data_IF_802310560598
#
_entry.id   IF_802310560598
#
_cell.length_a   1.000
_cell.length_b   1.000
_cell.length_c   1.000
_cell.angle_alpha   90.00
_cell.angle_beta   90.00
_cell.angle_gamma   90.00
#
_symmetry.space_group_name_H-M   'P 1'
#
loop_
_entity.id
_entity.type
_entity.pdbx_description
1 polymer ?
#
# COMPACT_ATOMS: atom_id res chain seq x y z
N UNK A 1 28.22 -27.74 -30.28
CA UNK A 1 28.01 -28.22 -28.95
C UNK A 1 27.68 -27.75 -27.88
N UNK A 2 28.79 -26.57 -27.57
CA UNK A 2 28.72 -26.11 -26.03
C UNK A 2 28.08 -24.87 -26.02
N UNK A 3 27.47 -24.09 -27.03
CA UNK A 3 26.33 -23.40 -27.14
C UNK A 3 25.35 -23.36 -26.52
N UNK A 4 24.81 -24.74 -26.98
CA UNK A 4 23.76 -25.56 -26.32
C UNK A 4 23.37 -26.09 -25.03
N UNK A 5 24.41 -26.62 -24.56
CA UNK A 5 24.24 -26.81 -23.06
C UNK A 5 24.74 -25.64 -22.14
N UNK A 6 25.40 -24.09 -22.64
CA UNK A 6 25.24 -22.83 -22.03
C UNK A 6 23.67 -22.30 -22.42
N UNK A 7 23.04 -22.56 -23.36
CA UNK A 7 21.35 -22.00 -23.23
C UNK A 7 20.90 -23.01 -22.29
N UNK A 8 20.63 -24.32 -22.20
CA UNK A 8 20.09 -24.82 -21.44
C UNK A 8 20.27 -24.58 -19.60
N UNK A 9 21.85 -24.48 -19.18
CA UNK A 9 21.88 -23.59 -18.23
C UNK A 9 21.15 -22.63 -17.73
N UNK A 10 21.49 -21.53 -18.85
CA UNK A 10 20.71 -19.98 -18.46
C UNK A 10 18.78 -20.41 -18.28
N UNK A 11 18.54 -20.98 -19.13
CA UNK A 11 16.94 -21.36 -18.96
C UNK A 11 16.54 -22.11 -17.77
N UNK A 12 17.17 -23.12 -17.02
CA UNK A 12 16.97 -23.61 -15.53
C UNK A 12 17.73 -22.73 -14.85
N UNK A 13 18.70 -21.50 -14.95
CA UNK A 13 18.38 -20.62 -13.73
C UNK A 13 17.77 -19.70 -13.24
N UNK A 14 17.05 -18.70 -14.81
CA UNK A 14 16.06 -18.11 -15.07
C UNK A 14 14.66 -18.72 -14.24
N UNK A 15 14.59 -19.63 -14.76
CA UNK A 15 13.28 -20.92 -14.24
C UNK A 15 13.52 -20.78 -12.53
N UNK A 16 14.12 -21.03 -12.02
CA UNK A 16 14.14 -21.48 -11.08
C UNK A 16 14.37 -19.70 -9.88
N UNK A 17 14.70 -18.87 -10.39
CA UNK A 17 14.70 -17.72 -10.25
C UNK A 17 13.78 -16.93 -10.19
N UNK A 18 12.86 -16.83 -11.42
CA UNK A 18 11.32 -16.59 -11.71
C UNK A 18 10.34 -17.78 -10.89
N UNK A 19 10.62 -19.10 -10.70
CA UNK A 19 9.89 -19.44 -9.73
C UNK A 19 9.77 -19.31 -8.28
N UNK A 20 11.00 -18.90 -7.73
CA UNK A 20 11.13 -18.13 -6.86
C UNK A 20 10.66 -17.00 -6.31
N UNK A 21 11.01 -15.87 -7.36
CA UNK A 21 10.41 -14.50 -6.79
C UNK A 21 8.82 -14.86 -7.15
N UNK A 22 8.25 -15.50 -8.21
CA UNK A 22 6.35 -15.48 -8.27
C UNK A 22 6.29 -16.24 -6.85
N UNK A 23 6.60 -17.40 -6.45
CA UNK A 23 6.40 -17.86 -5.27
C UNK A 23 6.40 -16.85 -3.50
N UNK A 24 7.22 -15.92 -4.10
CA UNK A 24 7.46 -15.03 -2.94
C UNK A 24 6.36 -14.07 -2.51
N UNK A 25 5.94 -13.26 -4.14
CA UNK A 25 5.24 -12.97 -4.40
C UNK A 25 3.85 -12.99 -4.17
N UNK A 26 3.64 -14.28 -4.85
CA UNK A 26 2.24 -15.22 -4.14
C UNK A 26 2.02 -15.32 -2.96
N UNK A 27 3.14 -15.90 -2.22
CA UNK A 27 2.72 -16.20 -0.61
C UNK A 27 2.72 -14.92 -0.37
N UNK A 28 3.20 -13.74 -0.42
CA UNK A 28 2.69 -12.63 0.98
C UNK A 28 1.60 -11.60 0.44
N UNK A 29 1.12 -12.19 -1.00
CA UNK A 29 -0.17 -11.68 -1.70
C UNK A 29 -1.23 -12.48 -0.91
N UNK A 30 -1.15 -13.55 -0.93
CA UNK A 30 -2.35 -14.92 -0.07
C UNK A 30 -1.98 -14.90 1.49
N UNK A 31 -1.03 -13.89 2.10
CA UNK A 31 -0.80 -13.92 3.19
C UNK A 31 -1.59 -12.35 3.64
N UNK A 32 -1.29 -11.06 2.71
CA UNK A 32 -1.70 -9.87 3.31
C UNK A 32 -3.79 -9.92 2.52
N UNK A 33 -3.86 -11.22 1.76
CA UNK A 33 -5.57 -10.95 1.77
C UNK A 33 -6.42 -11.98 3.40
N UNK A 34 -5.48 -12.61 3.35
CA UNK A 34 -5.87 -13.70 4.64
C UNK A 34 -5.81 -12.85 5.62
N UNK A 35 -4.95 -12.09 6.12
CA UNK A 35 -4.79 -11.02 7.27
C UNK A 35 -5.99 -9.78 7.12
N UNK A 36 -5.71 -8.76 5.55
CA UNK A 36 -7.40 -8.25 4.74
C UNK A 36 -8.66 -9.01 5.63
N UNK A 37 -9.09 -10.32 5.50
CA UNK A 37 -10.19 -10.79 5.84
C UNK A 37 -10.28 -11.04 7.65
N UNK A 38 -8.68 -11.49 8.47
CA UNK A 38 -8.73 -11.15 9.86
C UNK A 38 -9.30 -10.15 10.32
N UNK A 39 -8.90 -8.59 9.57
CA UNK A 39 -8.77 -7.69 10.09
C UNK A 39 -10.64 -6.89 10.04
N UNK A 40 -10.71 -7.12 8.65
CA UNK A 40 -12.13 -6.71 8.40
C UNK A 40 -13.40 -7.84 9.15
N UNK A 41 -13.30 -9.09 9.52
CA UNK A 41 -13.93 -9.65 10.90
C UNK A 41 -13.85 -9.24 12.16
N UNK A 42 -12.50 -8.85 12.41
CA UNK A 42 -12.49 -8.11 13.55
C UNK A 42 -13.28 -6.91 13.93
N UNK A 43 -13.08 -6.16 12.68
CA UNK A 43 -13.90 -4.36 12.56
C UNK A 43 -15.24 -4.74 12.46
N UNK A 44 -16.19 -5.95 12.20
CA UNK A 44 -17.37 -6.49 11.68
C UNK A 44 -17.45 -6.79 13.24
N UNK A 45 -16.78 -7.28 14.02
CA UNK A 45 -17.31 -7.73 15.41
C UNK A 45 -16.66 -6.32 16.69
N UNK A 46 -16.24 -5.35 16.08
CA UNK A 46 -15.98 -4.55 16.88
C UNK A 46 -16.81 -3.28 16.42
N UNK A 47 -17.21 -3.04 15.57
CA UNK A 47 -18.09 -2.17 14.90
C UNK A 47 -19.78 -2.51 15.37
N UNK A 48 -20.48 -1.72 15.29
CA UNK A 48 -21.67 -1.64 15.18
C UNK A 48 -22.47 -1.54 13.66
N UNK A 49 -23.06 -2.20 13.33
CA UNK A 49 -23.59 -2.11 11.60
C UNK A 49 -23.91 -0.54 11.15
N UNK A 50 -23.96 0.17 11.70
CA UNK A 50 -23.81 1.72 11.62
C UNK A 50 -22.12 1.84 11.03
N UNK A 51 -21.69 1.67 11.95
CA UNK A 51 -19.85 1.99 11.93
C UNK A 51 -19.53 1.51 10.71
N UNK A 52 -19.82 0.17 10.47
CA UNK A 52 -19.16 -0.97 9.45
C UNK A 52 -19.75 0.08 7.93
N UNK A 53 -20.99 0.73 7.64
CA UNK A 53 -21.22 0.80 6.72
C UNK A 53 -20.44 2.46 6.31
N UNK A 54 -20.28 3.22 7.21
CA UNK A 54 -19.46 4.41 7.17
C UNK A 54 -18.05 4.30 7.42
N UNK A 55 -17.35 3.13 7.70
CA UNK A 55 -16.01 2.41 7.54
C UNK A 55 -15.69 2.26 6.15
N UNK A 56 -16.83 1.52 5.42
CA UNK A 56 -16.73 0.55 3.63
C UNK A 56 -17.18 1.87 3.11
N UNK A 57 -17.74 2.70 3.38
CA UNK A 57 -18.12 4.30 2.05
C UNK A 57 -16.45 4.90 2.43
N UNK A 58 -16.24 5.40 3.85
CA UNK A 58 -14.86 6.38 3.71
C UNK A 58 -13.56 5.29 2.90
N UNK A 59 -13.99 4.14 3.13
CA UNK A 59 -12.85 3.42 2.55
C UNK A 59 -12.39 3.42 0.98
N UNK A 60 -13.85 2.71 0.29
CA UNK A 60 -14.31 2.86 -1.25
C UNK A 60 -13.67 4.28 -1.47
N UNK A 61 -14.04 5.00 -0.97
CA UNK A 61 -14.14 6.62 -1.51
C UNK A 61 -11.82 7.21 -1.02
N UNK A 62 -11.67 6.48 0.05
CA UNK A 62 -10.31 6.60 0.01
C UNK A 62 -9.27 5.64 -1.05
N UNK A 63 -9.96 4.52 -1.27
CA UNK A 63 -9.26 3.98 -2.52
C UNK A 63 -9.33 4.44 -3.68
N UNK A 64 -10.39 5.05 -4.17
CA UNK A 64 -10.32 5.65 -5.53
C UNK A 64 -9.69 7.03 -5.48
N UNK A 65 -9.80 7.99 -4.51
CA UNK A 65 -8.67 9.16 -4.13
C UNK A 65 -7.73 8.12 -4.43
N UNK A 66 -6.81 7.12 -3.85
CA UNK A 66 -5.51 6.33 -4.11
C UNK A 66 -5.21 6.17 -5.39
N UNK A 67 -6.31 5.60 -5.88
CA UNK A 67 -5.75 4.96 -7.39
C UNK A 67 -5.62 6.19 -8.18
N UNK A 68 -6.64 7.57 -7.95
CA UNK A 68 -6.45 8.76 -8.87
C UNK A 68 -5.28 9.24 -8.40
N UNK A 69 -4.52 9.09 -7.24
CA UNK A 69 -3.55 9.73 -6.55
C UNK A 69 -1.73 8.96 -7.74
N UNK A 70 -2.23 7.90 -7.53
CA UNK A 70 -1.24 6.75 -8.01
C UNK A 70 -0.86 6.96 -9.80
N UNK A 71 -2.07 7.08 -10.23
CA UNK A 71 -2.48 7.31 -12.14
C UNK A 71 -1.42 6.44 -12.71
N UNK A 72 -1.19 5.17 -12.23
CA UNK A 72 0.16 4.46 -13.04
C UNK A 72 1.49 5.06 -13.01
N UNK A 73 1.94 6.55 -12.23
CA UNK A 73 2.88 6.92 -11.86
C UNK A 73 4.14 5.52 -11.29
N UNK A 74 3.52 5.22 -10.27
CA UNK A 74 3.92 3.67 -9.88
C UNK A 74 4.96 3.22 -10.69
N UNK A 75 4.36 2.49 -11.46
CA UNK A 75 4.45 1.38 -12.71
C UNK A 75 5.26 2.14 -13.59
N UNK A 76 5.33 3.51 -14.26
CA UNK A 76 6.46 4.16 -14.90
C UNK A 76 7.74 4.26 -14.13
N UNK A 77 8.03 4.92 -12.90
CA UNK A 77 8.71 5.08 -12.07
C UNK A 77 9.70 3.63 -11.73
N UNK A 78 8.85 2.24 -11.85
CA UNK A 78 9.36 1.34 -11.33
C UNK A 78 10.37 0.61 -12.77
N UNK A 79 9.35 0.81 -13.80
CA UNK A 79 10.03 0.85 -14.81
C UNK A 79 11.20 1.88 -15.07
N UNK A 80 11.78 2.71 -14.71
CA UNK A 80 12.48 3.56 -15.46
C UNK A 80 13.79 3.68 -13.96
N UNK A 81 13.21 3.60 -13.33
CA UNK A 81 14.99 3.12 -12.17
C UNK A 81 14.95 1.59 -11.93
N UNK A 82 14.28 0.59 -12.66
CA UNK A 82 14.82 -0.52 -12.80
C UNK A 82 15.73 -0.66 -14.28
N UNK A 83 15.20 -0.06 -15.16
CA UNK A 83 16.55 0.57 -16.27
C UNK A 83 17.68 0.88 -15.94
N UNK A 84 17.67 2.11 -15.17
CA UNK A 84 19.02 2.79 -15.23
C UNK A 84 19.65 2.27 -13.56
N UNK A 85 18.88 1.47 -12.85
CA UNK A 85 19.99 0.48 -12.08
C UNK A 85 20.75 -0.53 -12.12
N UNK A 86 20.95 -1.15 -13.92
CA UNK A 86 21.88 -1.73 -14.03
C UNK A 86 22.72 -0.64 -14.66
N UNK A 87 22.56 0.16 -15.48
CA UNK A 87 23.32 1.66 -16.55
C UNK A 87 23.81 2.54 -15.67
N UNK A 88 23.31 2.96 -14.89
CA UNK A 88 24.29 3.74 -14.06
C UNK A 88 23.38 4.24 -12.63
N UNK A 89 23.51 3.22 -11.79
CA UNK A 89 22.75 3.63 -9.63
C UNK A 89 23.10 4.92 -9.57
N UNK A 90 23.50 6.53 -9.77
CA UNK A 90 23.76 7.26 -9.34
C UNK A 90 22.02 8.20 -10.01
N UNK A 91 21.84 7.72 -11.58
CA UNK A 91 20.70 8.59 -12.18
C UNK A 91 19.70 7.67 -11.89
N UNK A 92 19.71 6.60 -11.52
CA UNK A 92 18.47 5.44 -10.13
C UNK A 92 17.98 6.29 -9.61
N UNK A 93 18.67 6.56 -8.48
CA UNK A 93 18.56 7.16 -6.95
C UNK A 93 18.22 8.17 -7.65
N UNK A 94 18.57 9.58 -8.69
CA UNK A 94 17.89 10.40 -8.84
C UNK A 94 16.74 10.85 -9.39
N UNK A 95 16.45 9.50 -10.28
CA UNK A 95 14.87 9.29 -10.25
C UNK A 95 13.85 8.56 -9.68
N UNK A 96 14.70 7.63 -8.56
CA UNK A 96 13.84 7.35 -7.58
C UNK A 96 13.18 9.08 -6.31
N UNK A 97 14.33 9.61 -6.23
CA UNK A 97 14.46 10.88 -5.41
C UNK A 97 13.66 11.50 -6.15
N UNK A 98 12.96 11.84 -7.56
CA UNK A 98 12.27 12.91 -8.12
C UNK A 98 11.08 12.17 -8.19
N UNK A 99 10.64 11.07 -8.31
CA UNK A 99 9.44 10.23 -8.09
C UNK A 99 8.64 10.37 -6.98
N UNK A 100 9.88 9.98 -5.92
CA UNK A 100 8.99 10.52 -4.23
C UNK A 100 8.79 11.67 -3.90
N UNK A 101 9.31 12.88 -4.39
CA UNK A 101 8.81 14.00 -4.27
C UNK A 101 7.60 14.41 -4.87
N UNK A 102 7.81 13.84 -6.51
CA UNK A 102 6.52 14.27 -7.17
C UNK A 102 5.14 13.52 -6.31
N UNK A 103 5.39 12.41 -6.03
CA UNK A 103 3.91 11.48 -5.46
C UNK A 103 4.26 12.01 -4.11
N UNK A 104 4.90 12.75 -3.04
CA UNK A 104 4.30 13.50 -1.78
C UNK A 104 3.75 14.39 -2.06
N UNK A 105 4.21 15.19 -3.05
CA UNK A 105 3.66 16.38 -3.47
C UNK A 105 1.87 16.53 -4.20
N UNK A 106 1.59 15.42 -4.48
CA UNK A 106 0.59 15.05 -5.04
C UNK A 106 -0.65 14.59 -3.73
N UNK A 107 0.68 13.52 -2.96
CA UNK A 107 -0.43 12.78 -2.16
C UNK A 107 -0.67 14.24 -0.74
N UNK A 108 0.14 15.59 -0.85
CA UNK A 108 0.11 16.56 0.07
C UNK A 108 -0.82 17.25 -0.76
N UNK A 109 -1.05 17.52 -2.12
CA UNK A 109 -2.45 18.03 -2.47
C UNK A 109 -3.43 17.33 -2.11
N UNK A 110 -3.55 15.85 -2.53
CA UNK A 110 -4.75 15.37 -2.11
C UNK A 110 -5.24 15.36 -1.13
N UNK A 111 -4.51 15.47 0.11
CA UNK A 111 -4.59 15.41 2.09
C UNK A 111 -5.01 16.83 2.00
N UNK A 112 -4.52 17.84 1.23
CA UNK A 112 -5.04 18.75 1.56
C UNK A 112 -6.43 19.64 1.01
N UNK A 113 -6.92 19.32 -0.28
CA UNK A 113 -8.33 19.12 -0.27
C UNK A 113 -8.67 18.03 0.20
N UNK A 114 -8.89 16.63 0.52
CA UNK A 114 -9.86 16.03 1.81
C UNK A 114 -10.00 17.02 2.51
N UNK A 115 -8.88 17.55 3.33
CA UNK A 115 -8.91 18.49 4.82
C UNK A 115 -9.77 19.69 4.28
N UNK A 116 -9.52 20.42 3.05
CA UNK A 116 -11.07 21.37 2.89
C UNK A 116 -11.66 21.21 2.88
N UNK A 117 -12.31 20.28 1.93
CA UNK A 117 -13.64 19.65 1.15
C UNK A 117 -13.96 18.31 2.48
N UNK A 118 -13.52 18.57 3.66
CA UNK A 118 -14.06 17.30 4.72
C UNK A 118 -15.41 17.53 4.98
N UNK A 119 -15.74 18.78 5.06
CA UNK A 119 -17.24 19.24 5.64
C UNK A 119 -18.14 18.91 4.42
N UNK A 120 -18.13 19.36 3.47
CA UNK A 120 -18.74 18.89 2.02
C UNK A 120 -18.73 17.63 1.38
N UNK A 121 -17.62 16.45 1.68
CA UNK A 121 -17.46 15.42 1.65
C UNK A 121 -18.34 14.40 2.63
N UNK A 122 -17.84 15.05 3.72
CA UNK A 122 -18.51 14.39 4.82
C UNK A 122 -20.37 14.08 4.64
N UNK A 123 -20.79 15.58 3.93
CA UNK A 123 -22.42 15.38 3.56
C UNK A 123 -22.80 14.74 2.61
N UNK A 124 -22.07 15.05 1.30
CA UNK A 124 -21.75 14.20 0.39
C UNK A 124 -22.03 12.76 0.64
N UNK A 125 -21.02 12.54 1.33
CA UNK A 125 -20.66 10.64 1.85
C UNK A 125 -22.02 10.10 2.89
N UNK A 126 -22.97 11.54 3.38
CA UNK A 126 -24.24 11.22 4.20
C UNK A 126 -23.57 10.76 6.11
N UNK A 127 -22.14 11.11 5.79
CA UNK A 127 -21.84 10.68 7.33
C UNK A 127 -22.19 11.27 8.23
N UNK A 128 -22.12 10.94 10.12
CA UNK A 128 -22.59 11.25 10.78
C UNK A 128 -22.15 12.55 11.33
N UNK A 129 -22.97 14.01 11.42
CA UNK A 129 -22.17 15.27 11.62
C UNK A 129 -21.26 15.19 12.61
N UNK A 130 -21.66 14.57 13.63
CA UNK A 130 -20.48 14.55 14.42
C UNK A 130 -19.42 14.35 14.35
N UNK A 131 -18.83 13.26 13.64
CA UNK A 131 -17.88 12.37 13.61
C UNK A 131 -16.98 12.17 12.06
N UNK A 132 -18.30 13.11 11.12
CA UNK A 132 -17.91 13.14 9.83
C UNK A 132 -16.43 13.38 9.07
N UNK A 133 -16.40 14.72 10.37
CA UNK A 133 -15.48 15.58 9.94
C UNK A 133 -14.13 14.95 10.17
N UNK A 134 -13.97 14.62 11.27
CA UNK A 134 -12.48 13.39 11.86
C UNK A 134 -12.45 12.58 11.62
N UNK A 135 -13.40 11.48 10.46
CA UNK A 135 -13.46 10.41 9.92
C UNK A 135 -12.59 11.21 8.63
N UNK A 136 -12.82 11.92 8.18
CA UNK A 136 -12.24 12.43 6.89
C UNK A 136 -10.92 12.55 6.91
N UNK A 137 -10.97 14.04 7.79
CA UNK A 137 -9.56 13.94 8.16
C UNK A 137 -8.51 12.96 8.70
N UNK A 138 -8.92 11.83 9.15
CA UNK A 138 -8.10 10.63 9.04
C UNK A 138 -7.52 10.13 8.28
N UNK A 139 -8.78 9.71 7.34
CA UNK A 139 -8.95 9.34 5.62
C UNK A 139 -7.43 10.03 4.89
N UNK A 140 -7.43 11.64 4.89
CA UNK A 140 -6.48 12.28 4.76
C UNK A 140 -4.92 11.66 5.20
N UNK A 141 -4.66 11.41 6.28
CA UNK A 141 -3.97 11.05 7.02
C UNK A 141 -3.41 9.59 6.71
N UNK A 142 -4.16 8.87 6.69
CA UNK A 142 -4.18 7.46 6.10
C UNK A 142 -3.69 7.55 4.46
N UNK A 143 -4.08 8.59 3.32
CA UNK A 143 -3.40 8.66 2.44
C UNK A 143 -1.89 8.92 2.39
N UNK A 144 -1.90 9.91 2.80
CA UNK A 144 -0.41 9.83 3.35
C UNK A 144 0.27 8.71 4.08
N UNK A 145 0.20 8.01 4.74
CA UNK A 145 1.06 6.86 4.94
C UNK A 145 1.54 5.45 4.31
N UNK A 146 -0.47 5.43 3.14
CA UNK A 146 0.05 4.52 2.05
C UNK A 146 0.84 5.29 1.02
N UNK A 147 0.80 6.47 0.72
CA UNK A 147 2.06 6.95 -0.07
C UNK A 147 3.60 7.12 0.22
N UNK A 148 3.25 7.06 1.22
CA UNK A 148 5.35 6.96 1.97
C UNK A 148 5.35 5.31 2.01
N UNK A 149 4.58 4.45 2.40
CA UNK A 149 4.46 2.91 2.17
C UNK A 149 4.67 2.38 0.74
N UNK A 150 3.90 2.89 -0.31
CA UNK A 150 4.10 3.02 -1.34
C UNK A 150 5.01 3.16 -2.75
N UNK A 151 5.47 4.59 -2.02
CA UNK A 151 6.93 5.44 -2.28
C UNK A 151 8.39 3.77 -2.22
N UNK A 152 8.14 3.15 -1.06
CA UNK A 152 9.35 2.29 -0.13
C UNK A 152 9.07 0.88 -1.22
N UNK A 153 7.57 0.71 -1.32
CA UNK A 153 7.02 -0.20 -1.99
C UNK A 153 7.64 -0.11 -3.42
N UNK A 154 7.90 0.67 -4.33
CA UNK A 154 8.21 1.49 -5.71
C UNK A 154 9.42 0.93 -5.70
N UNK A 155 10.47 1.87 -5.01
CA UNK A 155 11.99 1.49 -4.91
C UNK A 155 12.32 0.26 -4.81
N UNK A 156 11.95 -0.71 -3.71
CA UNK A 156 12.09 -2.00 -3.14
C UNK A 156 12.11 -2.50 -4.41
N UNK A 157 10.90 -2.82 -5.12
CA UNK A 157 10.30 -3.67 -6.06
C UNK A 157 11.00 -2.93 -7.16
N UNK A 158 11.63 -2.09 -7.74
CA UNK A 158 12.84 -1.27 -9.32
C UNK A 158 13.35 -1.90 -8.84
N UNK A 159 14.19 -2.37 -7.75
CA UNK A 159 15.56 -3.03 -7.43
C UNK A 159 15.49 -4.14 -7.24
N UNK A 160 14.28 -4.98 -7.26
CA UNK A 160 13.90 -6.29 -6.96
C UNK A 160 14.45 -6.87 -5.56
N UNK A 161 14.25 -6.18 -4.88
CA UNK A 161 14.68 -6.58 -3.09
C UNK A 161 13.57 -7.39 -2.37
N UNK A 162 12.81 -8.05 -3.28
CA UNK A 162 11.49 -8.42 -3.23
C UNK A 162 11.84 -9.37 -1.73
N UNK A 163 12.60 -9.92 -0.90
CA UNK A 163 12.09 -10.19 0.12
C UNK A 163 12.20 -9.18 1.47
N UNK A 164 12.76 -8.14 1.06
CA UNK A 164 12.61 -6.92 2.20
C UNK A 164 11.20 -5.66 1.73
N UNK A 165 10.94 -6.36 0.46
CA UNK A 165 9.29 -5.00 0.27
C UNK A 165 8.27 -6.44 0.78
N UNK A 166 8.59 -7.77 0.94
CA UNK A 166 7.12 -8.94 1.42
C UNK A 166 7.95 -8.49 3.10
N UNK A 167 8.84 -8.38 3.53
CA UNK A 167 9.12 -7.92 5.19
C UNK A 167 8.58 -6.82 5.52
N UNK A 168 9.16 -6.07 4.82
CA UNK A 168 8.09 -4.24 5.17
C UNK A 168 6.86 -4.75 5.24
N UNK A 169 6.14 -5.04 4.03
CA UNK A 169 4.60 -5.42 3.85
C UNK A 169 3.33 -6.40 4.96
N UNK A 170 4.27 -7.59 5.31
CA UNK A 170 4.23 -8.13 6.42
C UNK A 170 4.25 -7.81 7.30
N UNK A 171 5.03 -7.17 8.12
CA UNK A 171 5.25 -6.59 9.40
C UNK A 171 4.00 -5.22 9.22
N UNK A 172 4.31 -4.36 8.42
CA UNK A 172 3.13 -3.05 8.46
C UNK A 172 1.53 -4.17 8.26
N UNK A 173 1.40 -5.04 8.06
CA UNK A 173 0.23 -6.00 8.30
C UNK A 173 0.29 -6.79 9.44
N UNK A 174 0.98 -7.29 10.12
CA UNK A 174 1.22 -7.71 11.57
C UNK A 174 0.74 -6.11 12.63
N UNK A 175 1.38 -5.60 12.46
CA UNK A 175 1.35 -4.26 13.19
C UNK A 175 -0.18 -3.97 12.85
N UNK A 176 -0.94 -3.73 11.87
CA UNK A 176 -1.94 -3.43 11.87
C UNK A 176 -2.98 -4.41 12.56
N UNK A 177 -2.56 -5.79 12.63
CA UNK A 177 -3.70 -6.52 13.31
C UNK A 177 -3.83 -6.34 14.95
N UNK A 178 -2.33 -6.30 15.21
CA UNK A 178 -2.03 -6.12 16.86
C UNK A 178 -2.26 -5.57 17.05
N UNK A 179 -2.21 -4.13 16.74
CA UNK A 179 -3.17 -2.87 16.94
C UNK A 179 -4.62 -2.83 17.00
N UNK A 180 -5.26 -3.62 16.15
CA UNK A 180 -6.61 -3.77 16.56
C UNK A 180 -7.03 -4.60 16.98
N UNK A 181 -6.15 -5.70 17.38
CA UNK A 181 -6.39 -6.92 18.42
C UNK A 181 -6.62 -5.95 20.05
N UNK A 182 -5.15 -5.19 20.12
CA UNK A 182 -5.15 -4.76 21.12
C UNK A 182 -6.07 -3.66 21.61
N UNK A 183 -6.43 -3.04 20.88
CA UNK A 183 -7.71 -1.56 20.53
C UNK A 183 -9.44 -2.60 21.01
N UNK A 184 -9.31 -3.70 20.64
CA UNK A 184 -10.58 -4.74 20.81
C UNK A 184 -10.29 -5.14 22.18
N UNK A 185 -9.18 -4.92 22.79
CA UNK A 185 -9.47 -5.97 24.52
C UNK A 185 -9.51 -4.76 25.02
N UNK A 186 -9.02 -3.56 24.47
CA UNK A 186 -8.81 -2.60 25.72
C UNK A 186 -10.32 -1.63 25.80
N UNK A 187 -10.84 -2.13 24.61
CA UNK A 187 -12.77 -1.64 24.87
C UNK A 187 -12.83 -2.73 25.80
N UNK A 188 -12.97 -3.87 25.54
CA UNK A 188 -13.73 -5.17 26.57
C UNK A 188 -13.66 -4.70 27.82
N UNK A 189 -12.36 -3.68 28.45
CA UNK A 189 -11.95 -3.54 29.61
C UNK A 189 -12.36 -1.97 30.06
N UNK A 190 -12.92 -1.46 29.60
CA UNK A 190 -13.50 -0.08 29.44
C UNK A 190 -15.02 -0.01 29.33
N UNK A 191 -15.93 -0.70 30.66
CA UNK A 191 -17.61 -0.13 30.46
C UNK A 191 -18.20 0.96 29.88
#
# INVERSE_FOLDING_TARGET
MMVRSMLHGMKNRLRGQTTREIGVVLTGHSVRLGMGIISSALLARGLSPEGLSVFTVVGAWVAILGTFADFGLRNSAVRQIARQATENPAMARQVASQFARLKMLITVLVAFGVGVFAEPLAELLHLPPETGRVLVLFAGGWIMATAFSGILAAVLQALRLFPALMGAQTLNIVATVILMGGLFFVQQLTP
#
